data_IF_972950974048
#
_entry.id   IF_972950974048
#
_cell.length_a   1.000
_cell.length_b   1.000
_cell.length_c   1.000
_cell.angle_alpha   90.00
_cell.angle_beta   90.00
_cell.angle_gamma   90.00
#
_symmetry.space_group_name_H-M   'P 1'
#
loop_
_entity.id
_entity.type
_entity.pdbx_description
1 polymer ?
#
# COMPACT_ATOMS: atom_id res chain seq x y z
N UNK A 1 -7.42 10.28 -8.80
CA UNK A 1 -7.02 9.87 -10.51
C UNK A 1 -8.08 9.68 -10.93
N UNK A 2 -9.23 9.89 -11.07
CA UNK A 2 -10.48 9.87 -12.26
C UNK A 2 -10.25 9.22 -13.08
N UNK A 3 -10.92 9.70 -14.56
CA UNK A 3 -10.74 8.60 -15.56
C UNK A 3 -9.25 9.03 -16.46
N UNK A 4 -8.72 9.47 -16.11
CA UNK A 4 -7.03 9.56 -16.23
C UNK A 4 -6.46 8.60 -15.83
N UNK A 5 -6.30 7.42 -17.49
CA UNK A 5 -5.98 5.77 -17.43
C UNK A 5 -3.98 5.87 -16.51
N UNK A 6 -3.38 7.42 -17.20
CA UNK A 6 -1.96 7.00 -16.34
C UNK A 6 -1.82 7.23 -15.18
N UNK A 7 -2.73 7.95 -14.58
CA UNK A 7 -2.75 8.19 -13.12
C UNK A 7 -3.37 6.74 -12.12
N UNK A 8 -4.18 6.18 -13.21
CA UNK A 8 -4.00 4.51 -12.37
C UNK A 8 -2.65 3.76 -13.07
N UNK A 9 -2.30 3.87 -14.36
CA UNK A 9 -1.11 2.61 -14.93
C UNK A 9 -0.20 3.02 -13.33
N UNK A 10 0.14 4.28 -12.95
CA UNK A 10 1.63 4.85 -11.92
C UNK A 10 1.00 4.73 -10.85
N UNK A 11 -0.36 4.42 -10.26
CA UNK A 11 -0.94 4.08 -9.14
C UNK A 11 -0.24 2.46 -9.07
N UNK A 12 -0.45 1.81 -9.54
CA UNK A 12 -0.77 0.36 -9.70
C UNK A 12 0.92 -0.04 -9.73
N UNK A 13 1.49 0.18 -10.72
CA UNK A 13 3.08 0.29 -10.63
C UNK A 13 3.78 0.78 -9.35
N UNK A 14 3.60 1.62 -8.70
CA UNK A 14 3.66 2.11 -7.16
C UNK A 14 3.45 0.88 -6.01
N UNK A 15 1.94 0.57 -6.61
CA UNK A 15 1.84 -0.45 -5.22
C UNK A 15 2.44 -1.78 -5.64
N UNK A 16 1.93 -1.64 -7.08
CA UNK A 16 3.44 -3.41 -6.96
C UNK A 16 4.40 -3.39 -6.58
N UNK A 17 5.30 -2.17 -7.03
CA UNK A 17 7.04 -2.18 -6.44
C UNK A 17 6.92 -1.71 -4.99
N UNK A 18 6.26 -1.61 -4.31
CA UNK A 18 6.70 -1.35 -2.95
C UNK A 18 5.55 -1.79 -1.67
N UNK A 19 4.93 -2.89 -2.08
CA UNK A 19 3.43 -3.69 -1.55
C UNK A 19 4.12 -3.77 -0.22
N UNK A 20 5.69 -4.35 -0.21
CA UNK A 20 6.21 -4.70 1.17
C UNK A 20 6.58 -4.02 2.26
N UNK A 21 6.75 -2.80 1.61
CA UNK A 21 7.57 -1.76 2.16
C UNK A 21 5.73 -1.43 3.03
N UNK A 22 4.75 -0.98 2.25
CA UNK A 22 3.36 -1.12 2.36
C UNK A 22 2.90 -1.54 3.47
N UNK A 23 2.73 -2.91 3.35
CA UNK A 23 2.70 -4.00 4.84
C UNK A 23 2.60 -3.43 5.56
N UNK A 24 4.91 -3.85 5.87
CA UNK A 24 5.50 -3.25 7.17
C UNK A 24 4.86 -2.21 7.83
N UNK A 25 4.61 -0.94 7.00
CA UNK A 25 4.13 0.07 7.80
C UNK A 25 3.06 0.43 8.37
N UNK A 26 2.00 -0.15 7.32
CA UNK A 26 0.40 -0.55 7.92
C UNK A 26 0.44 -1.54 9.51
N UNK A 27 1.38 -2.20 9.55
CA UNK A 27 1.50 -3.01 10.72
C UNK A 27 1.33 -2.25 12.01
N UNK A 28 1.69 -0.95 11.92
CA UNK A 28 1.51 -0.10 13.32
C UNK A 28 2.87 -0.03 14.14
N UNK A 29 2.56 0.20 14.86
CA UNK A 29 3.17 -0.15 15.88
C UNK A 29 3.65 -2.41 16.34
N UNK A 30 3.11 -2.70 15.63
CA UNK A 30 3.46 -4.62 14.80
C UNK A 30 4.74 -4.56 14.40
N UNK A 31 5.10 -5.49 14.78
CA UNK A 31 6.48 -6.22 14.06
C UNK A 31 5.88 -7.05 12.51
N UNK A 32 5.07 -8.09 12.51
CA UNK A 32 3.95 -8.42 11.31
C UNK A 32 2.75 -8.38 11.35
N UNK A 33 2.28 -9.19 10.32
CA UNK A 33 0.60 -9.38 10.35
C UNK A 33 -0.42 -9.67 11.38
N UNK A 34 -1.60 -9.52 10.87
CA UNK A 34 -2.60 -9.77 12.42
C UNK A 34 -2.71 -11.15 11.67
N UNK A 35 -3.21 -11.90 13.01
CA UNK A 35 -3.89 -13.38 12.53
C UNK A 35 -4.98 -13.24 11.45
N UNK A 36 -4.56 -14.48 10.70
CA UNK A 36 -5.17 -14.56 9.19
C UNK A 36 -5.50 -13.03 7.86
N UNK A 37 -4.26 -12.39 8.35
CA UNK A 37 -4.36 -11.25 7.23
C UNK A 37 -4.38 -11.63 6.38
N UNK A 38 -3.65 -12.94 4.87
CA UNK A 38 -3.26 -12.97 3.98
C UNK A 38 -4.59 -13.61 3.63
N UNK A 39 -5.42 -13.85 4.90
CA UNK A 39 -6.64 -15.00 4.27
C UNK A 39 -7.57 -13.62 3.84
N UNK A 40 -7.84 -12.33 4.17
CA UNK A 40 -8.89 -11.48 4.25
C UNK A 40 -8.07 -9.84 3.68
N UNK A 41 -6.96 -9.86 3.31
CA UNK A 41 -6.28 -8.90 2.62
C UNK A 41 -4.65 -9.64 2.17
N UNK A 42 -5.53 -10.62 1.57
CA UNK A 42 -3.91 -11.15 0.15
C UNK A 42 -3.16 -10.29 -0.43
N UNK A 43 -1.60 -10.30 -0.33
CA UNK A 43 -0.93 -9.54 -1.22
C UNK A 43 -1.51 -9.47 -2.82
N UNK A 44 -1.06 -8.29 -3.28
CA UNK A 44 -1.75 -8.26 -4.94
C UNK A 44 -0.41 -7.82 -6.12
N UNK A 45 0.53 -7.39 -4.60
CA UNK A 45 1.61 -7.03 -6.40
C UNK A 45 2.00 -8.17 -7.31
N UNK A 46 1.86 -9.53 -7.09
CA UNK A 46 2.20 -10.71 -7.74
C UNK A 46 1.29 -10.77 -9.03
N UNK A 47 -0.11 -10.77 -8.93
CA UNK A 47 -0.95 -10.43 -9.78
C UNK A 47 -1.14 -8.62 -10.93
N UNK A 48 -0.50 -7.70 -9.83
CA UNK A 48 -0.59 -7.01 -10.30
C UNK A 48 0.47 -6.77 -11.54
N UNK A 49 1.98 -7.66 -11.00
CA UNK A 49 3.18 -7.71 -12.17
C UNK A 49 2.50 -8.45 -13.07
N UNK A 50 2.21 -9.59 -12.99
CA UNK A 50 1.68 -10.53 -13.59
C UNK A 50 0.98 -10.00 -14.86
N UNK A 51 0.11 -8.90 -14.97
CA UNK A 51 -0.58 -7.90 -15.46
C UNK A 51 -0.38 -6.88 -16.32
N UNK A 52 1.16 -6.47 -15.71
CA UNK A 52 1.67 -5.08 -16.22
C UNK A 52 1.95 -4.87 -17.50
N UNK A 53 1.93 -6.01 -18.32
CA UNK A 53 1.90 -5.62 -19.78
C UNK A 53 0.46 -5.16 -20.66
N UNK A 54 -0.51 -5.58 -19.61
CA UNK A 54 -1.98 -4.88 -19.93
C UNK A 54 -2.01 -3.56 -19.06
N UNK A 55 -1.59 -3.40 -17.98
CA UNK A 55 -1.75 -2.32 -17.57
C UNK A 55 -0.67 -1.07 -17.83
N UNK A 56 0.02 -1.27 -18.99
CA UNK A 56 1.44 -0.62 -19.94
C UNK A 56 0.47 -0.12 -20.82
N UNK A 57 -0.36 -1.53 -21.58
CA UNK A 57 -1.07 -1.30 -22.93
C UNK A 57 -2.50 -0.35 -22.65
N UNK A 58 -3.13 -0.03 -21.63
CA UNK A 58 -4.36 0.50 -20.84
C UNK A 58 -4.33 1.57 -21.73
N UNK A 59 -5.84 1.86 -22.77
CA UNK A 59 -5.61 2.85 -23.14
C UNK A 59 -6.84 3.97 -22.22
N UNK A 60 -7.77 3.64 -21.76
CA UNK A 60 -8.09 4.18 -21.09
C UNK A 60 -9.13 3.11 -19.74
N UNK A 61 -10.04 3.99 -19.21
CA UNK A 61 -10.54 3.20 -17.63
C UNK A 61 -10.89 1.66 -17.88
N UNK A 62 -11.66 2.05 -18.92
CA UNK A 62 -12.44 0.57 -18.96
C UNK A 62 -11.40 -0.69 -19.07
N UNK A 63 -10.32 -0.41 -19.95
CA UNK A 63 -9.39 -1.64 -19.63
C UNK A 63 -8.67 -1.77 -18.33
N UNK A 64 -8.69 -0.31 -17.54
CA UNK A 64 -8.21 -0.73 -16.03
C UNK A 64 -9.17 -1.49 -15.45
N UNK A 65 -10.27 -1.35 -15.92
CA UNK A 65 -11.57 -1.60 -14.91
C UNK A 65 -11.63 -3.35 -15.49
N UNK A 66 -11.56 -3.85 -16.46
CA UNK A 66 -11.45 -5.27 -16.93
C UNK A 66 -10.09 -5.85 -16.37
N UNK A 67 -9.23 -5.19 -16.15
CA UNK A 67 -7.80 -5.81 -15.30
C UNK A 67 -8.16 -6.31 -13.87
N UNK A 68 -8.71 -4.66 -13.40
CA UNK A 68 -9.39 -4.92 -11.80
C UNK A 68 -10.44 -5.51 -11.30
N UNK A 69 -11.21 -5.84 -12.30
CA UNK A 69 -12.58 -6.64 -12.24
C UNK A 69 -12.09 -7.87 -11.88
N UNK A 70 -11.20 -8.94 -12.12
CA UNK A 70 -10.30 -9.88 -11.49
C UNK A 70 -10.23 -10.20 -9.99
N UNK A 71 -10.06 -8.92 -9.39
CA UNK A 71 -9.62 -8.58 -8.27
C UNK A 71 -10.30 -9.49 -6.79
N UNK A 72 -10.17 -10.37 -6.19
CA UNK A 72 -11.23 -10.98 -5.32
C UNK A 72 -11.22 -9.71 -4.29
N UNK A 73 -12.24 -9.72 -3.21
CA UNK A 73 -12.66 -8.90 -2.25
C UNK A 73 -11.33 -8.75 -1.26
N UNK A 74 -10.97 -10.17 -1.17
CA UNK A 74 -10.63 -10.35 0.33
C UNK A 74 -8.91 -10.01 -0.31
N UNK A 75 -8.55 -9.07 -1.29
CA UNK A 75 -7.10 -8.47 -1.69
C UNK A 75 -6.58 -7.65 -0.52
N UNK A 76 -5.54 -7.43 -0.49
CA UNK A 76 -5.07 -6.26 0.40
C UNK A 76 -5.04 -5.02 -0.01
N UNK A 77 -5.40 -5.03 -0.87
CA UNK A 77 -6.05 -3.55 -2.33
C UNK A 77 -7.28 -4.25 -2.74
N UNK A 78 -8.03 -3.44 -2.69
CA UNK A 78 -9.87 -3.76 -3.28
C UNK A 78 -10.48 -2.44 -4.43
N UNK A 79 -10.61 -2.98 -4.98
CA UNK A 79 -11.68 -2.18 -6.07
C UNK A 79 -12.96 -3.10 -6.42
N UNK A 80 -13.57 -3.49 -5.77
CA UNK A 80 -14.41 -4.21 -5.81
C UNK A 80 -15.69 -3.20 -5.81
N UNK A 81 -15.67 -1.79 -4.94
CA UNK A 81 -16.54 -0.45 -5.30
C UNK A 81 -16.02 0.68 -5.88
N UNK A 82 -15.16 0.37 -6.58
CA UNK A 82 -14.97 1.17 -7.47
C UNK A 82 -15.48 1.39 -8.98
N UNK A 83 -16.53 2.36 -8.98
CA UNK A 83 -16.96 2.81 -10.21
C UNK A 83 -16.71 3.36 -10.97
N UNK A 84 -15.95 2.05 -12.16
CA UNK A 84 -15.54 2.61 -12.91
C UNK A 84 -16.24 3.51 -14.33
N UNK A 85 -17.65 3.56 -13.95
CA UNK A 85 -19.00 3.75 -14.84
C UNK A 85 -18.84 4.96 -15.06
N UNK A 86 -18.62 5.78 -13.87
CA UNK A 86 -19.37 6.46 -12.83
C UNK A 86 -17.98 7.60 -12.13
N UNK A 87 -16.89 7.20 -12.87
CA UNK A 87 -15.64 7.70 -12.21
C UNK A 87 -15.19 9.33 -12.10
N UNK A 88 -15.97 9.92 -12.82
CA UNK A 88 -16.43 11.51 -12.60
C UNK A 88 -17.04 11.91 -11.72
N UNK A 89 -18.32 10.86 -11.10
CA UNK A 89 -19.44 11.79 -10.30
C UNK A 89 -18.93 11.17 -8.88
N UNK A 90 -19.38 12.39 -7.81
CA UNK A 90 -19.43 11.74 -6.52
C UNK A 90 -20.82 10.89 -6.10
N UNK A 91 -20.56 9.67 -6.54
CA UNK A 91 -21.02 8.54 -6.17
C UNK A 91 -21.20 8.10 -4.38
N UNK A 92 -22.10 7.98 -3.56
CA UNK A 92 -21.98 6.94 -2.61
C UNK A 92 -21.52 5.52 -2.83
N UNK A 93 -20.60 5.43 -1.82
CA UNK A 93 -19.72 3.96 -1.75
C UNK A 93 -19.03 3.59 -2.77
N UNK A 94 -17.94 4.70 -4.08
CA UNK A 94 -17.25 4.58 -4.89
C UNK A 94 -15.74 4.77 -4.04
N UNK A 95 -15.51 3.50 -3.61
CA UNK A 95 -14.41 3.33 -2.84
C UNK A 95 -12.74 2.94 -3.19
N UNK A 96 -11.98 3.32 -3.01
CA UNK A 96 -10.48 2.34 -3.44
C UNK A 96 -10.42 1.54 -1.53
N UNK A 97 -10.53 0.56 -1.22
CA UNK A 97 -10.47 0.10 0.05
C UNK A 97 -8.71 -0.61 0.04
N UNK A 98 -8.33 -0.40 1.11
CA UNK A 98 -6.87 -0.32 1.87
C UNK A 98 -7.37 -1.89 3.18
N UNK A 99 -6.50 -2.67 2.89
CA UNK A 99 -7.35 -4.10 4.22
C UNK A 99 -6.44 -4.39 4.80
N UNK A 100 -5.01 -3.84 4.64
CA UNK A 100 -3.90 -4.80 5.23
C UNK A 100 -3.47 -3.96 6.18
N UNK A 101 -4.30 -3.02 7.21
CA UNK A 101 -3.47 -2.63 8.51
C UNK A 101 -4.24 -3.11 9.25
N UNK A 102 -3.36 -3.13 10.77
CA UNK A 102 -3.35 -3.84 11.28
C UNK A 102 -4.42 -3.13 12.57
N UNK A 103 -5.36 -3.83 13.19
CA UNK A 103 -5.80 -3.47 14.55
C UNK A 103 -5.11 -2.65 15.36
N UNK A 104 -5.12 -1.56 15.63
CA UNK A 104 -4.58 -0.27 17.16
C UNK A 104 -5.10 0.31 17.39
N UNK A 105 -5.02 0.51 19.11
CA UNK A 105 -5.68 1.75 19.55
C UNK A 105 -5.68 3.09 19.34
N UNK A 106 -4.11 3.15 18.64
CA UNK A 106 -3.14 4.49 18.83
C UNK A 106 -3.26 5.20 17.67
N UNK A 107 -4.03 6.05 17.46
CA UNK A 107 -4.60 7.24 17.14
C UNK A 107 -3.62 7.94 15.59
N UNK A 108 -2.36 7.80 16.71
CA UNK A 108 -1.45 8.60 15.82
C UNK A 108 -0.96 7.39 14.85
N UNK A 109 -0.91 6.10 14.76
CA UNK A 109 -0.88 4.93 13.57
C UNK A 109 -1.84 4.89 12.71
N UNK A 110 -3.16 5.49 13.11
CA UNK A 110 -4.32 5.95 12.18
C UNK A 110 -4.30 6.92 11.47
N UNK A 111 -3.52 8.13 11.61
CA UNK A 111 -3.41 9.03 11.17
C UNK A 111 -2.29 8.99 10.03
N UNK A 112 -1.46 8.51 10.70
CA UNK A 112 -0.59 8.12 9.36
C UNK A 112 -0.30 7.23 8.64
N UNK A 113 -1.17 6.00 8.88
CA UNK A 113 -2.05 5.41 7.81
C UNK A 113 -2.60 6.10 6.67
N UNK A 114 -3.61 7.31 7.39
CA UNK A 114 -4.51 7.63 6.23
C UNK A 114 -3.68 8.37 5.43
N UNK A 115 -2.40 9.20 5.92
CA UNK A 115 -1.51 10.07 5.47
C UNK A 115 -0.82 9.05 4.50
N UNK A 116 -0.30 8.58 4.76
CA UNK A 116 0.61 7.68 3.95
C UNK A 116 -0.07 7.05 2.53
N UNK A 117 -1.33 6.32 2.64
CA UNK A 117 -2.03 5.99 2.03
C UNK A 117 -2.46 6.78 0.90
N UNK A 118 -3.26 8.08 1.22
CA UNK A 118 -3.43 9.11 0.73
C UNK A 118 -2.72 9.55 -0.23
N UNK A 119 -1.65 10.25 0.02
CA UNK A 119 -0.47 10.43 -0.47
C UNK A 119 0.46 9.40 -1.55
N UNK A 120 0.11 8.01 -1.20
CA UNK A 120 0.33 7.15 -2.43
C UNK A 120 -0.43 7.43 -3.54
N UNK A 121 -2.16 7.71 -3.22
CA UNK A 121 -3.19 7.87 -4.44
C UNK A 121 -2.93 9.18 -4.68
N UNK A 122 -2.65 10.46 -4.35
CA UNK A 122 -2.14 11.42 -4.74
C UNK A 122 -1.18 11.55 -5.73
N UNK A 123 -0.12 11.12 -4.92
CA UNK A 123 1.28 10.93 -5.94
C UNK A 123 1.29 10.78 -6.97
N UNK A 124 0.25 9.50 -7.64
CA UNK A 124 0.14 8.86 -8.71
C UNK A 124 -0.53 9.97 -9.78
N UNK A 125 -1.06 11.05 -9.49
CA UNK A 125 -1.60 12.48 -10.13
C UNK A 125 -0.77 13.33 -10.52
N UNK A 126 0.61 13.14 -10.44
CA UNK A 126 1.50 14.55 -10.08
C UNK A 126 2.07 14.48 -11.63
N UNK A 127 2.41 15.30 -12.01
CA UNK A 127 2.86 15.48 -13.83
C UNK A 127 4.62 14.69 -13.40
N UNK A 128 5.09 14.96 -12.11
CA UNK A 128 6.52 15.30 -11.90
C UNK A 128 6.69 13.40 -11.73
N UNK A 129 5.65 12.44 -11.71
CA UNK A 129 5.35 10.65 -11.19
C UNK A 129 6.47 10.11 -12.01
N UNK A 130 7.87 9.63 -11.15
CA UNK A 130 9.10 8.90 -11.63
C UNK A 130 8.72 7.22 -12.30
N UNK A 131 7.41 7.15 -13.48
CA UNK A 131 7.42 5.98 -13.89
C UNK A 131 8.17 5.11 -14.53
N UNK A 132 9.70 5.60 -15.07
CA UNK A 132 11.08 5.24 -15.35
C UNK A 132 11.63 4.45 -14.70
N UNK A 133 11.41 5.45 -13.14
CA UNK A 133 12.14 4.32 -11.92
C UNK A 133 11.12 3.46 -11.36
N UNK A 134 9.92 3.28 -11.63
CA UNK A 134 8.63 2.12 -11.62
C UNK A 134 9.13 1.24 -12.51
N UNK A 135 9.25 1.16 -13.60
CA UNK A 135 9.43 0.52 -14.87
C UNK A 135 10.55 -0.26 -14.21
N UNK A 136 11.72 0.63 -13.80
CA UNK A 136 13.15 -0.23 -13.28
C UNK A 136 13.03 -1.09 -12.15
N UNK A 137 12.66 -0.44 -11.79
CA UNK A 137 11.99 -1.42 -10.20
C UNK A 137 11.21 -2.42 -9.95
N UNK A 138 10.72 -2.75 -10.95
CA UNK A 138 9.29 -3.87 -11.17
C UNK A 138 10.28 -4.71 -11.89
N UNK A 139 11.06 -4.44 -13.21
CA UNK A 139 12.05 -5.42 -13.50
C UNK A 139 13.00 -5.79 -13.04
N UNK A 140 13.76 -5.46 -12.27
CA UNK A 140 15.09 -5.67 -11.74
C UNK A 140 15.46 -5.59 -10.37
N UNK A 141 14.14 -5.50 -9.54
CA UNK A 141 14.52 -5.44 -7.91
C UNK A 141 13.45 -6.59 -7.45
N UNK A 142 12.56 -7.48 -8.05
CA UNK A 142 11.17 -7.88 -8.51
C UNK A 142 11.89 -9.16 -7.31
N UNK A 143 11.48 -9.56 -6.33
CA UNK A 143 11.34 -10.83 -5.36
C UNK A 143 10.64 -12.00 -6.55
N UNK A 144 10.64 -13.24 -6.58
CA UNK A 144 10.41 -13.98 -6.48
C UNK A 144 8.86 -14.61 -5.41
N UNK A 145 7.88 -14.75 -5.86
CA UNK A 145 6.28 -14.73 -5.00
C UNK A 145 6.24 -15.40 -3.47
N UNK A 146 7.36 -16.23 -3.38
CA UNK A 146 7.91 -17.27 -2.40
C UNK A 146 8.71 -16.34 -1.41
N UNK A 147 9.62 -15.76 -1.71
CA UNK A 147 10.52 -14.47 -0.97
C UNK A 147 9.57 -13.31 -0.73
N UNK A 148 8.85 -12.99 -1.40
CA UNK A 148 8.24 -11.97 -1.39
C UNK A 148 7.17 -11.59 -0.15
N UNK A 149 6.77 -12.60 0.63
CA UNK A 149 6.07 -12.63 1.70
C UNK A 149 6.96 -12.61 2.94
N UNK A 150 8.20 -13.12 2.89
CA UNK A 150 9.18 -13.40 3.96
C UNK A 150 9.71 -11.61 3.83
N UNK A 151 9.85 -11.05 2.63
CA UNK A 151 9.65 -9.30 2.99
C UNK A 151 9.11 -8.76 3.78
N UNK A 152 8.13 -9.23 3.80
CA UNK A 152 6.41 -8.33 4.60
C UNK A 152 6.97 -7.63 5.83
N UNK A 153 7.77 -8.66 6.36
CA UNK A 153 8.37 -8.43 7.96
C UNK A 153 9.67 -7.67 7.85
N UNK A 154 10.06 -7.79 7.29
CA UNK A 154 11.71 -7.37 6.90
C UNK A 154 11.86 -6.17 7.15
N UNK A 155 13.21 -5.67 7.80
CA UNK A 155 13.03 -3.88 7.29
C UNK A 155 14.09 -3.87 6.14
N UNK A 156 13.81 -2.68 4.74
CA UNK A 156 14.59 -2.61 3.68
C UNK A 156 14.40 -1.11 3.86
N UNK A 157 15.39 -0.84 4.36
CA UNK A 157 15.06 0.75 4.72
C UNK A 157 15.93 1.76 3.37
N UNK A 158 16.89 0.94 2.34
CA UNK A 158 16.73 1.50 1.04
C UNK A 158 15.75 1.75 0.47
N UNK A 159 14.71 0.70 0.17
CA UNK A 159 13.43 0.67 -0.44
C UNK A 159 12.33 1.35 0.16
N UNK A 160 12.59 1.90 1.38
CA UNK A 160 11.83 2.75 2.10
C UNK A 160 11.97 4.05 2.20
N UNK A 161 12.95 4.14 1.77
CA UNK A 161 14.10 5.58 1.22
C UNK A 161 13.28 6.16 0.21
N UNK A 162 13.28 5.35 -1.08
CA UNK A 162 12.64 5.15 -2.21
C UNK A 162 11.00 5.54 -2.03
N UNK A 163 10.39 4.94 -1.59
CA UNK A 163 9.44 4.89 -1.42
C UNK A 163 8.72 6.15 -0.85
N UNK A 164 9.06 6.70 0.06
CA UNK A 164 8.84 7.91 0.69
C UNK A 164 9.09 9.34 -0.37
N UNK A 165 10.65 9.25 -0.74
CA UNK A 165 10.86 10.02 -1.79
C UNK A 165 9.95 10.75 -2.87
N UNK A 166 9.23 9.05 -3.63
CA UNK A 166 8.00 8.91 -4.51
C UNK A 166 6.86 9.74 -4.21
N UNK A 167 6.58 9.59 -2.68
CA UNK A 167 5.00 9.83 -1.90
C UNK A 167 4.93 11.01 -1.45
N UNK A 168 5.80 11.80 -0.62
CA UNK A 168 5.87 12.65 -0.23
C UNK A 168 6.84 13.72 -0.94
N UNK A 169 5.85 15.17 -0.55
CA UNK A 169 6.68 16.36 -0.62
C UNK A 169 7.05 17.27 0.57
N UNK A 170 7.44 16.74 1.45
CA UNK A 170 7.77 17.13 2.89
C UNK A 170 8.52 16.12 3.55
N UNK A 171 9.60 16.35 4.64
CA UNK A 171 10.67 15.59 5.27
C UNK A 171 9.80 15.82 6.32
N UNK A 172 8.69 16.14 7.48
CA UNK A 172 8.23 15.39 8.26
C UNK A 172 7.60 14.10 8.37
N UNK A 173 6.31 14.36 6.97
CA UNK A 173 6.46 12.88 6.83
C UNK A 173 6.76 11.44 6.27
N UNK A 174 7.97 12.11 5.63
CA UNK A 174 9.26 11.07 5.56
C UNK A 174 8.60 10.69 6.67
N UNK A 175 9.98 11.25 7.78
CA UNK A 175 10.47 10.89 9.15
C UNK A 175 9.50 10.38 9.64
N UNK A 176 8.39 10.54 10.02
CA UNK A 176 7.00 9.37 10.69
C UNK A 176 6.44 8.68 9.89
N UNK A 177 6.44 8.45 8.58
CA UNK A 177 6.37 7.28 7.70
C UNK A 177 7.76 6.43 8.35
N UNK A 178 8.85 6.63 8.30
CA UNK A 178 9.95 5.86 8.42
C UNK A 178 10.55 5.67 10.00
N UNK A 179 9.51 6.37 11.14
CA UNK A 179 9.76 5.99 12.48
C UNK A 179 8.79 5.10 12.89
N UNK A 180 7.16 4.95 11.68
CA UNK A 180 6.76 3.84 12.10
C UNK A 180 6.88 2.19 11.61
N UNK A 181 7.63 2.50 10.27
CA UNK A 181 7.94 1.67 9.43
C UNK A 181 9.29 0.73 10.43
N UNK A 182 10.29 1.27 10.88
CA UNK A 182 11.22 0.68 11.67
C UNK A 182 10.35 0.14 12.81
N UNK A 183 9.61 0.67 13.14
CA UNK A 183 8.91 0.49 14.61
C UNK A 183 9.73 0.97 15.77
N UNK A 184 9.96 2.14 15.36
CA UNK A 184 11.01 3.09 16.70
C UNK A 184 10.01 3.72 17.26
N UNK A 185 8.87 3.41 17.73
CA UNK A 185 8.24 4.16 18.63
C UNK A 185 8.65 3.27 20.43
N UNK A 186 9.84 2.34 20.16
CA UNK A 186 9.83 1.09 21.27
C UNK A 186 10.48 1.94 22.32
N UNK A 187 11.49 3.42 21.80
CA UNK A 187 12.44 4.11 22.84
C UNK A 187 11.50 5.03 23.45
N UNK A 188 10.60 5.01 23.63
CA UNK A 188 9.69 6.33 24.47
C UNK A 188 8.72 5.97 25.43
N UNK A 189 8.51 4.49 25.02
CA UNK A 189 7.71 3.85 26.28
C UNK A 189 8.50 2.88 28.01
N UNK A 190 9.82 4.06 28.00
CA UNK A 190 10.52 4.05 29.51
C UNK A 190 9.57 4.74 30.28
N UNK A 191 8.14 4.38 30.57
CA UNK A 191 7.32 4.73 31.67
C UNK A 191 6.54 3.06 31.48
N UNK A 192 6.74 2.40 33.13
CA UNK A 192 6.07 1.32 33.57
C UNK A 192 4.40 1.64 33.35
N UNK A 193 3.73 0.94 32.88
CA UNK A 193 2.12 0.81 33.08
C UNK A 193 1.95 -0.61 32.33
N UNK A 194 1.53 -2.03 32.53
CA UNK A 194 1.06 -2.92 32.61
C UNK A 194 -0.56 -2.33 31.86
N UNK A 195 -0.98 -2.92 30.70
CA UNK A 195 -2.30 -3.39 30.44
C UNK A 195 -1.88 -4.68 29.81
N UNK A 196 -2.48 -5.73 30.24
CA UNK A 196 -2.72 -7.27 30.15
C UNK A 196 -2.95 -7.74 28.64
N UNK A 197 -2.16 -8.41 27.88
CA UNK A 197 -2.34 -9.08 27.12
C UNK A 197 -3.51 -10.08 26.63
N UNK A 198 -4.26 -9.25 26.14
CA UNK A 198 -6.13 -10.10 25.95
C UNK A 198 -5.27 -11.47 24.98
N UNK A 199 -4.88 -12.35 25.53
CA UNK A 199 -4.86 -13.73 24.83
C UNK A 199 -6.06 -14.10 24.07
N UNK A 200 -6.59 -13.48 22.82
CA UNK A 200 -7.30 -14.79 22.19
C UNK A 200 -7.32 -15.68 22.29
N UNK A 201 -8.21 -16.80 23.12
CA UNK A 201 -8.45 -17.94 23.41
C UNK A 201 -9.01 -18.88 22.55
N UNK A 202 -8.31 -19.43 21.94
CA UNK A 202 -8.61 -20.67 20.99
C UNK A 202 -9.44 -20.52 19.49
#
# INVERSE_FOLDING_TARGET
MGDNVNNWRRFLKAYAAYESIIFRYVYGEKSCGRYNLYKYAAPISDNLYKNMRYINKAKDIDDINRILSNYERKSALNFKNVQFHLITNTVIMNTLEFRSPNATVEEIVWQNNVNALTKLVLSSSKDYFDEDHLNYELKHNRFSSKLELYMYDQVCLKKALDFVDLIFDNNLDKVYFLRQYIKGFCENYGVNKTSKTIKFVK
#
